data_IF_666725853004
#
_entry.id   IF_666725853004
#
_cell.length_a   1.000
_cell.length_b   1.000
_cell.length_c   1.000
_cell.angle_alpha   90.00
_cell.angle_beta   90.00
_cell.angle_gamma   90.00
#
_symmetry.space_group_name_H-M   'P 1'
#
loop_
_entity.id
_entity.type
_entity.pdbx_description
1 polymer ?
#
# COMPACT_ATOMS: atom_id res chain seq x y z
N UNK A 1 -2.87 1.01 2.93
CA UNK A 1 -1.80 1.85 3.09
C UNK A 1 -2.38 2.80 4.60
N UNK A 2 -2.09 2.76 5.33
CA UNK A 2 -2.52 3.83 6.18
C UNK A 2 -2.48 5.23 5.85
N UNK A 3 -3.55 6.05 6.31
CA UNK A 3 -3.04 7.34 5.71
C UNK A 3 -1.92 8.00 6.59
N UNK A 4 -2.09 7.17 8.10
CA UNK A 4 -0.81 8.34 8.35
C UNK A 4 0.37 7.96 7.95
N UNK A 5 1.20 6.96 7.68
CA UNK A 5 2.32 6.22 6.61
C UNK A 5 2.44 7.52 5.46
N UNK A 6 1.65 7.57 4.69
CA UNK A 6 1.71 8.90 3.94
C UNK A 6 1.53 10.05 4.63
N UNK A 7 0.91 10.52 5.10
CA UNK A 7 0.65 11.66 5.99
C UNK A 7 2.07 12.18 6.40
N UNK A 8 2.59 11.32 7.20
CA UNK A 8 4.18 11.07 7.86
C UNK A 8 5.41 11.29 6.50
N UNK A 9 4.87 10.88 5.80
CA UNK A 9 5.86 10.95 4.81
C UNK A 9 5.64 12.19 3.77
N UNK A 10 4.67 12.99 4.43
CA UNK A 10 4.74 14.49 3.94
C UNK A 10 3.69 14.08 2.34
N UNK A 11 3.12 13.55 1.85
CA UNK A 11 2.54 12.67 0.70
C UNK A 11 1.39 13.30 0.31
N UNK A 12 0.89 13.58 -0.21
CA UNK A 12 -0.53 14.13 -0.82
C UNK A 12 -1.24 12.48 -1.60
N UNK A 13 -2.54 12.56 -1.42
CA UNK A 13 -2.92 11.53 -1.87
C UNK A 13 -2.86 11.21 -3.36
N UNK A 14 -3.04 12.13 -4.05
CA UNK A 14 -3.07 12.50 -5.40
C UNK A 14 -1.29 11.58 -6.04
N UNK A 15 -0.47 12.25 -5.09
CA UNK A 15 0.97 12.35 -5.19
C UNK A 15 1.71 10.85 -4.89
N UNK A 16 0.95 10.40 -3.93
CA UNK A 16 1.11 8.95 -2.97
C UNK A 16 0.71 7.67 -4.27
N UNK A 17 -0.52 8.22 -4.78
CA UNK A 17 -1.31 7.14 -6.00
C UNK A 17 -0.79 7.54 -7.69
N UNK A 18 0.18 8.67 -8.02
CA UNK A 18 1.29 8.60 -9.42
C UNK A 18 2.76 8.05 -9.21
N UNK A 19 3.40 8.32 -7.95
CA UNK A 19 4.31 7.18 -7.35
C UNK A 19 4.36 6.02 -6.85
N UNK A 20 3.68 5.83 -6.38
CA UNK A 20 3.26 3.83 -6.44
C UNK A 20 2.56 3.08 -7.84
N UNK A 21 1.89 3.99 -8.62
CA UNK A 21 1.16 3.27 -9.83
C UNK A 21 0.00 3.11 -9.83
N UNK A 22 -0.76 3.76 -8.24
CA UNK A 22 -2.10 3.21 -8.32
C UNK A 22 -3.05 4.51 -9.01
N UNK A 23 -4.48 3.89 -8.66
CA UNK A 23 -5.01 5.15 -8.82
C UNK A 23 -5.61 5.90 -7.66
N UNK A 24 -6.14 6.94 -7.48
CA UNK A 24 -6.45 7.78 -6.67
C UNK A 24 -7.56 7.00 -5.76
N UNK A 25 -8.29 6.01 -6.32
CA UNK A 25 -9.59 6.11 -6.58
C UNK A 25 -9.17 4.48 -5.37
N UNK A 26 -8.24 3.93 -6.07
CA UNK A 26 -7.35 2.46 -5.41
C UNK A 26 -7.20 3.05 -3.99
N UNK A 27 -6.19 3.63 -3.45
CA UNK A 27 -5.53 4.67 -2.62
C UNK A 27 -6.69 4.84 -1.55
N UNK A 28 -7.74 5.70 -1.73
CA UNK A 28 -8.94 6.34 -1.20
C UNK A 28 -9.42 4.85 -0.67
N UNK A 29 -9.72 3.58 -1.34
CA UNK A 29 -9.78 2.20 -0.57
C UNK A 29 -9.28 1.21 0.29
N UNK A 30 -7.79 2.09 -0.36
CA UNK A 30 -6.92 1.19 0.87
C UNK A 30 -6.72 1.59 2.43
N UNK A 31 -6.91 3.03 2.39
CA UNK A 31 -7.19 4.11 3.51
C UNK A 31 -8.31 3.83 4.14
N UNK A 32 -9.51 3.74 3.37
CA UNK A 32 -10.79 3.34 4.23
C UNK A 32 -11.16 1.99 4.78
N UNK A 33 -10.00 1.11 4.39
CA UNK A 33 -10.35 -0.38 4.49
C UNK A 33 -10.95 -1.23 3.99
N UNK A 34 -11.46 -0.44 2.40
CA UNK A 34 -11.87 -1.42 1.80
C UNK A 34 -11.78 -2.31 1.09
N UNK A 35 -10.13 -2.29 0.86
CA UNK A 35 -9.18 -2.88 0.22
C UNK A 35 -8.19 -3.89 1.41
N UNK A 36 -7.74 -5.08 0.94
CA UNK A 36 -6.85 -5.64 1.84
C UNK A 36 -5.94 -5.09 1.18
N UNK A 37 -4.31 -4.63 1.78
CA UNK A 37 -3.37 -4.31 0.85
C UNK A 37 -1.88 -5.95 1.00
N UNK A 38 -1.92 -6.67 -0.46
CA UNK A 38 -0.69 -7.81 0.06
C UNK A 38 0.63 -7.00 -0.04
N UNK A 39 0.88 -7.98 1.07
CA UNK A 39 2.66 -8.01 1.44
C UNK A 39 3.56 -7.27 -0.01
N UNK A 40 3.15 -7.97 -1.06
CA UNK A 40 3.63 -8.07 -2.43
C UNK A 40 3.88 -6.76 -2.99
N UNK A 41 2.24 -5.73 -2.66
CA UNK A 41 1.77 -4.69 -2.99
C UNK A 41 2.23 -3.60 -1.80
N UNK A 42 2.75 -3.87 -0.86
CA UNK A 42 3.13 -2.91 0.55
C UNK A 42 4.67 -2.58 0.33
N UNK A 43 5.35 -3.52 -0.20
CA UNK A 43 6.57 -3.35 -0.48
C UNK A 43 6.97 -2.72 -1.81
N UNK A 44 6.13 -2.63 -2.76
CA UNK A 44 6.46 -2.18 -4.10
C UNK A 44 5.77 -0.84 -3.88
N UNK A 45 4.63 -0.11 -2.31
CA UNK A 45 4.67 1.49 -2.16
C UNK A 45 5.15 1.41 -1.40
N UNK A 46 6.13 1.18 -0.55
CA UNK A 46 7.35 1.64 0.06
C UNK A 46 8.53 2.23 -0.41
N UNK A 47 8.86 1.31 -1.49
CA UNK A 47 10.20 1.22 -2.57
C UNK A 47 9.77 2.73 -3.28
N UNK A 48 8.55 2.62 -4.03
CA UNK A 48 8.51 3.79 -5.00
C UNK A 48 8.09 5.03 -3.99
N UNK A 49 7.61 4.73 -2.93
CA UNK A 49 7.08 6.12 -2.15
C UNK A 49 8.55 6.45 -1.25
N UNK A 50 9.75 5.91 -1.35
CA UNK A 50 11.05 6.25 -0.24
C UNK A 50 10.49 6.36 1.01
N UNK A 51 9.81 5.38 1.55
CA UNK A 51 9.08 5.61 3.11
C UNK A 51 10.28 5.18 3.62
N UNK A 52 10.49 5.91 4.71
CA UNK A 52 11.39 5.24 6.03
C UNK A 52 11.06 4.07 6.67
N UNK A 53 11.61 3.77 7.67
CA UNK A 53 11.67 2.51 8.58
C UNK A 53 10.15 2.38 8.84
N UNK A 54 10.00 4.02 10.07
CA UNK A 54 8.41 3.73 11.05
C UNK A 54 7.59 4.09 9.87
N UNK A 55 7.76 4.75 8.64
CA UNK A 55 6.04 4.49 7.59
C UNK A 55 5.91 3.35 6.84
N UNK A 56 7.26 2.25 6.93
CA UNK A 56 7.42 1.04 6.66
C UNK A 56 6.88 0.43 7.21
N UNK A 57 7.39 0.51 8.34
CA UNK A 57 6.59 -0.69 9.64
C UNK A 57 4.86 -0.58 9.65
N UNK A 58 4.63 0.61 9.34
CA UNK A 58 2.89 0.74 9.65
C UNK A 58 2.46 0.52 8.74
N UNK A 59 2.86 0.84 7.36
CA UNK A 59 2.51 -0.26 6.23
C UNK A 59 2.26 -1.22 6.53
N UNK A 60 3.57 -2.06 6.30
CA UNK A 60 3.25 -3.63 6.74
C UNK A 60 2.48 -4.40 7.55
N UNK A 61 2.07 -3.69 8.67
CA UNK A 61 1.77 -4.10 9.78
C UNK A 61 0.23 -3.88 9.43
N UNK A 62 -0.23 -3.73 8.70
CA UNK A 62 -1.63 -4.11 7.86
C UNK A 62 -1.84 -4.39 6.86
N UNK A 63 -0.19 -5.06 5.83
CA UNK A 63 -0.27 -5.80 4.93
C UNK A 63 -0.51 -7.32 5.11
N UNK A 64 -1.57 -7.77 4.24
CA UNK A 64 -1.80 -9.51 4.32
C UNK A 64 -1.09 -10.39 3.37
N UNK A 65 -0.59 -11.87 3.68
CA UNK A 65 0.32 -12.94 2.68
C UNK A 65 -0.80 -13.32 1.71
N UNK A 66 -2.25 -13.34 1.44
CA UNK A 66 -3.22 -13.66 1.23
C UNK A 66 -4.20 -13.15 0.40
N UNK A 67 -3.80 -11.51 0.44
CA UNK A 67 -4.85 -11.07 -0.82
C UNK A 67 -4.52 -10.60 -2.18
N UNK A 68 -5.23 -10.24 -3.15
CA UNK A 68 -4.83 -9.14 -4.38
C UNK A 68 -3.09 -10.29 -4.94
N UNK A 69 -2.14 -10.04 -5.21
CA UNK A 69 -1.32 -10.53 -5.52
C UNK A 69 -0.80 -11.61 -5.33
N UNK A 70 -0.71 -12.17 -3.69
CA UNK A 70 -0.19 -12.88 -2.82
C UNK A 70 -1.41 -13.26 -2.77
N UNK A 71 -2.80 -14.12 -3.24
CA UNK A 71 -3.73 -14.65 -2.88
C UNK A 71 -3.64 -16.03 -3.59
N UNK A 72 -3.68 -16.65 -2.91
CA UNK A 72 -3.27 -18.45 -4.06
C UNK A 72 -3.71 -18.63 -4.84
N UNK A 73 -5.25 -18.26 -5.25
CA UNK A 73 -5.46 -18.73 -6.66
C UNK A 73 -5.20 -18.13 -7.80
N UNK A 74 -4.27 -17.00 -7.78
CA UNK A 74 -3.05 -16.60 -8.57
C UNK A 74 -1.88 -16.99 -8.51
N UNK A 75 -1.42 -18.16 -7.47
CA UNK A 75 -0.61 -18.77 -7.66
C UNK A 75 -0.49 -20.38 -8.42
N UNK A 76 -1.66 -20.45 -8.64
CA UNK A 76 -2.00 -22.23 -9.67
C UNK A 76 -2.32 -21.51 -11.17
N UNK A 77 -2.06 -20.29 -11.65
CA UNK A 77 -2.31 -19.96 -12.96
C UNK A 77 -1.19 -19.70 -13.36
#
# INVERSE_FOLDING_TARGET
MPRQARERAGLGLREAARKAGLSGGYVTHLEAGDRSLSLTLAKRIAEALELGEDEQAMLYGVAVTDAGRDHPARAAA
#
